data_IF_777702081914
#
_entry.id   IF_777702081914
#
_cell.length_a   1.000
_cell.length_b   1.000
_cell.length_c   1.000
_cell.angle_alpha   90.00
_cell.angle_beta   90.00
_cell.angle_gamma   90.00
#
_symmetry.space_group_name_H-M   'P 1'
#
loop_
_entity.id
_entity.type
_entity.pdbx_description
1 polymer ?
#
# COMPACT_ATOMS: atom_id res chain seq x y z
N UNK A 1 -2.94 4.74 24.38
CA UNK A 1 -3.71 4.13 22.90
C UNK A 1 -3.05 2.96 22.80
N UNK A 2 -3.40 1.92 22.51
CA UNK A 2 -2.50 0.66 22.01
C UNK A 2 -2.13 0.52 20.48
N UNK A 3 -0.99 0.38 20.60
CA UNK A 3 -0.47 0.39 18.84
C UNK A 3 -1.15 -0.41 17.87
N UNK A 4 -1.49 -0.54 16.34
CA UNK A 4 -1.95 -1.33 15.86
C UNK A 4 -1.00 -1.89 15.47
N UNK A 5 -0.60 -3.18 15.28
CA UNK A 5 0.08 -3.73 14.87
C UNK A 5 -0.25 -4.69 13.15
N UNK A 6 0.41 -4.68 12.65
CA UNK A 6 0.65 -4.78 11.09
C UNK A 6 1.28 -6.07 10.74
N UNK A 7 1.25 -7.01 10.29
CA UNK A 7 1.50 -8.45 10.26
C UNK A 7 1.79 -8.68 8.49
N UNK A 8 2.24 -8.59 7.98
CA UNK A 8 2.29 -9.18 6.64
C UNK A 8 2.33 -10.32 5.95
N UNK A 9 1.53 -11.05 5.48
CA UNK A 9 1.02 -12.36 5.42
C UNK A 9 1.95 -13.03 4.00
N UNK A 10 1.84 -12.18 3.02
CA UNK A 10 2.05 -12.17 1.60
C UNK A 10 2.30 -10.85 1.18
N UNK A 11 2.75 -10.81 -0.05
CA UNK A 11 3.30 -9.65 -0.56
C UNK A 11 3.96 -9.25 -1.96
N UNK A 12 2.97 -8.66 -2.97
CA UNK A 12 3.80 -8.64 -4.35
C UNK A 12 4.51 -7.24 -4.60
N UNK A 13 5.21 -6.76 -5.24
CA UNK A 13 5.75 -5.34 -5.91
C UNK A 13 5.52 -5.31 -6.91
N UNK A 14 5.63 -3.78 -7.29
CA UNK A 14 5.92 -3.88 -8.51
C UNK A 14 6.66 -2.36 -8.34
N UNK A 15 8.10 -2.62 -9.53
CA UNK A 15 8.92 -1.35 -9.61
C UNK A 15 10.36 -2.39 -9.50
N UNK A 16 11.33 -1.80 -9.34
CA UNK A 16 13.02 -2.44 -9.53
C UNK A 16 13.37 -2.58 -8.35
N UNK A 17 14.10 -3.31 -7.77
CA UNK A 17 15.12 -3.63 -6.71
C UNK A 17 15.62 -2.03 -5.84
N UNK A 18 15.88 -1.78 -4.93
CA UNK A 18 16.50 -0.78 -4.90
C UNK A 18 16.53 0.61 -4.72
N UNK A 19 15.29 0.78 -5.91
CA UNK A 19 13.93 1.75 -6.06
C UNK A 19 12.71 2.16 -5.31
N UNK A 20 11.73 2.76 -5.45
CA UNK A 20 10.41 3.09 -4.67
C UNK A 20 9.85 1.99 -5.18
N UNK A 21 8.82 0.64 -4.26
CA UNK A 21 7.90 -0.23 -4.84
C UNK A 21 6.45 0.52 -4.16
N UNK A 22 6.10 -0.01 -5.21
CA UNK A 22 4.23 -0.32 -4.99
C UNK A 22 3.92 -1.51 -4.30
N UNK A 23 3.88 -1.71 -2.98
CA UNK A 23 3.50 -3.02 -2.91
C UNK A 23 2.22 -3.32 -2.58
N UNK A 24 1.39 -4.40 -2.82
CA UNK A 24 -0.19 -5.22 -2.85
C UNK A 24 -0.09 -6.24 -1.61
N UNK A 25 -0.56 -6.01 -0.68
CA UNK A 25 0.15 -6.78 0.76
C UNK A 25 -1.43 -7.72 1.63
N UNK A 26 -1.20 -8.97 1.09
CA UNK A 26 -2.28 -9.15 2.48
C UNK A 26 -1.40 -9.50 4.16
N UNK A 27 -2.69 -8.79 4.72
CA UNK A 27 -1.95 -8.67 6.47
C UNK A 27 -3.07 -9.14 7.13
N UNK A 28 -2.47 -9.23 8.64
CA UNK A 28 -3.13 -9.36 9.70
C UNK A 28 -3.02 -7.94 10.79
N UNK A 29 -4.13 -7.44 10.77
CA UNK A 29 -4.17 -6.32 11.84
C UNK A 29 -4.12 -6.41 13.06
N UNK A 30 -3.26 -6.36 13.77
CA UNK A 30 -3.48 -6.87 15.49
C UNK A 30 -4.28 -5.29 16.30
N UNK A 31 -4.90 -5.43 16.49
CA UNK A 31 -5.61 -4.36 17.54
C UNK A 31 -5.44 -4.10 19.16
N UNK A 32 -5.38 -3.42 19.90
CA UNK A 32 -4.35 -3.25 21.14
C UNK A 32 -5.81 -3.93 21.80
N UNK A 33 -7.18 -4.07 21.69
CA UNK A 33 -7.53 -4.89 22.42
C UNK A 33 -7.74 -6.59 22.43
N UNK A 34 -6.97 -7.20 21.72
CA UNK A 34 -7.01 -8.55 21.12
C UNK A 34 -7.74 -8.70 19.98
N UNK A 35 -8.08 -8.05 19.76
CA UNK A 35 -8.88 -8.60 18.52
C UNK A 35 -8.09 -8.12 16.91
N UNK A 36 -7.97 -9.63 15.92
CA UNK A 36 -7.42 -9.21 14.77
C UNK A 36 -8.36 -9.07 13.64
N UNK A 37 -8.22 -8.42 13.14
CA UNK A 37 -8.54 -8.67 11.21
C UNK A 37 -7.86 -8.57 9.86
N UNK A 38 -7.84 -9.47 9.27
CA UNK A 38 -7.44 -9.93 7.92
C UNK A 38 -7.88 -8.80 6.59
N UNK A 39 -6.82 -8.42 6.01
CA UNK A 39 -7.61 -7.56 5.23
C UNK A 39 -5.53 -7.17 3.84
N UNK A 40 -6.25 -6.46 3.34
CA UNK A 40 -5.26 -6.19 2.10
C UNK A 40 -4.85 -4.47 2.13
N UNK A 41 -4.06 -4.31 1.61
CA UNK A 41 -3.53 -2.79 1.53
C UNK A 41 -2.59 -2.62 0.75
N UNK A 42 -2.56 -1.31 -0.05
CA UNK A 42 -1.44 -1.03 -0.85
C UNK A 42 -0.44 0.21 0.05
N UNK A 43 0.81 -0.34 0.08
CA UNK A 43 1.92 0.66 0.53
C UNK A 43 3.41 0.51 -0.10
N UNK A 44 3.87 2.10 0.15
CA UNK A 44 5.03 1.99 -0.79
C UNK A 44 6.25 1.55 0.16
N UNK A 45 7.10 0.91 -0.48
CA UNK A 45 8.37 0.38 0.37
C UNK A 45 9.83 1.43 -0.03
N UNK A 46 10.13 2.18 0.56
CA UNK A 46 11.57 2.67 0.37
C UNK A 46 12.48 2.01 -0.10
N UNK A 47 13.49 2.82 -0.82
CA UNK A 47 14.91 1.87 -1.58
C UNK A 47 15.68 1.19 -0.52
N UNK A 48 15.71 1.79 0.53
CA UNK A 48 16.34 0.58 1.46
C UNK A 48 15.49 -0.53 2.40
N UNK A 49 14.65 -0.98 1.86
CA UNK A 49 13.20 -2.05 1.51
C UNK A 49 12.30 -1.58 3.04
N UNK A 50 12.30 -0.23 3.78
CA UNK A 50 11.61 -0.30 5.16
C UNK A 50 10.42 0.19 4.54
N UNK A 51 9.50 -0.35 4.93
CA UNK A 51 7.85 0.39 4.81
C UNK A 51 7.55 1.71 4.84
N UNK A 52 7.08 2.40 4.30
CA UNK A 52 6.45 3.82 4.79
C UNK A 52 5.33 3.49 5.04
N UNK A 53 5.02 3.38 6.40
CA UNK A 53 3.42 3.35 6.95
C UNK A 53 2.96 4.87 6.58
N UNK A 54 1.58 4.84 5.47
CA UNK A 54 1.33 6.14 5.78
C UNK A 54 -0.10 5.73 6.36
N UNK A 55 -0.23 6.94 6.97
CA UNK A 55 -1.33 6.79 8.20
C UNK A 55 -2.72 7.05 7.25
N UNK A 56 -3.87 6.62 8.20
CA UNK A 56 -5.09 6.83 7.01
C UNK A 56 -5.27 5.89 5.84
N UNK A 57 -4.64 5.16 5.88
CA UNK A 57 -4.88 3.77 4.49
C UNK A 57 -6.09 2.58 5.62
N UNK A 58 -6.90 2.45 4.43
CA UNK A 58 -7.89 1.60 4.82
C UNK A 58 -7.23 0.14 4.78
N UNK A 59 -7.94 -0.63 5.45
CA UNK A 59 -7.92 -1.96 5.45
C UNK A 59 -8.90 -2.25 4.45
N UNK A 60 -8.70 -3.04 3.26
CA UNK A 60 -9.24 -3.44 2.78
C UNK A 60 -9.43 -5.20 2.49
N UNK A 61 -11.53 -5.20 2.96
CA UNK A 61 -11.62 -6.81 3.01
C UNK A 61 -11.17 -8.04 2.27
N UNK A 62 -11.62 -7.86 1.03
CA UNK A 62 -11.11 -8.85 -0.02
C UNK A 62 -10.46 -8.21 -1.31
N UNK A 63 -9.70 -8.78 -1.96
CA UNK A 63 -9.29 -8.06 -3.98
C UNK A 63 -11.14 -8.00 -4.30
N UNK A 64 -11.98 -8.26 -4.45
CA UNK A 64 -13.13 -8.37 -4.67
C UNK A 64 -13.69 -6.60 -4.41
N UNK A 65 -13.55 -6.22 -3.41
CA UNK A 65 -13.89 -5.01 -3.70
C UNK A 65 -13.16 -3.86 -3.88
N UNK A 66 -11.59 -4.32 -4.37
CA UNK A 66 -10.68 -3.44 -4.97
C UNK A 66 -11.43 -3.23 -6.22
N UNK A 67 -11.78 -4.06 -7.16
CA UNK A 67 -12.16 -4.77 -8.63
C UNK A 67 -13.12 -3.84 -8.77
N UNK A 68 -13.96 -4.49 -7.74
CA UNK A 68 -15.60 -3.48 -7.74
C UNK A 68 -15.77 -1.84 -7.85
N UNK A 69 -14.53 -1.39 -6.40
CA UNK A 69 -14.08 -0.12 -6.62
C UNK A 69 -13.40 0.45 -7.96
N UNK A 70 -12.26 -0.31 -8.71
CA UNK A 70 -11.69 0.51 -9.82
C UNK A 70 -12.77 0.30 -10.67
N UNK A 71 -14.09 -0.53 -11.18
CA UNK A 71 -14.77 -0.47 -11.91
C UNK A 71 -15.55 0.61 -11.80
N UNK A 72 -15.73 0.85 -10.82
CA UNK A 72 -16.67 1.82 -10.41
C UNK A 72 -16.27 3.41 -10.19
N UNK A 73 -14.80 3.63 -10.70
CA UNK A 73 -14.17 4.72 -10.83
C UNK A 73 -13.80 4.73 -12.62
N UNK A 74 -14.06 3.54 -13.02
CA UNK A 74 -13.75 3.22 -14.26
C UNK A 74 -15.30 4.26 -15.07
N UNK A 75 -16.08 3.51 -14.71
CA UNK A 75 -17.82 3.57 -14.97
C UNK A 75 -18.07 5.10 -14.45
N UNK A 76 -17.69 5.83 -13.58
CA UNK A 76 -17.58 7.36 -13.47
C UNK A 76 -16.68 7.87 -14.17
N UNK A 77 -15.99 7.34 -15.36
CA UNK A 77 -14.93 8.44 -15.87
C UNK A 77 -13.90 8.81 -15.74
N UNK A 78 -13.32 8.37 -15.11
CA UNK A 78 -11.97 8.98 -14.48
C UNK A 78 -10.79 8.20 -13.84
N UNK A 79 -11.42 6.18 -13.96
CA UNK A 79 -10.47 5.40 -13.62
C UNK A 79 -9.35 5.13 -14.57
N UNK A 80 -9.37 6.01 -15.66
CA UNK A 80 -8.22 6.02 -17.07
C UNK A 80 -6.80 7.19 -16.80
N UNK A 81 -7.51 8.35 -15.60
CA UNK A 81 -6.25 9.39 -15.09
C UNK A 81 -4.72 8.69 -14.88
N UNK A 82 -3.74 9.51 -16.12
CA UNK A 82 -2.30 9.21 -15.47
C UNK A 82 -2.26 10.29 -14.20
N UNK A 83 -1.82 9.98 -13.39
CA UNK A 83 -0.25 11.15 -12.80
C UNK A 83 0.10 11.33 -13.59
N UNK A 84 0.97 12.52 -13.32
CA UNK A 84 2.11 13.28 -13.80
C UNK A 84 3.11 11.82 -13.09
N UNK A 85 4.06 11.68 -14.15
CA UNK A 85 5.12 10.52 -13.29
C UNK A 85 5.72 10.88 -12.05
N UNK A 86 5.55 9.82 -10.79
CA UNK A 86 5.73 9.90 -9.55
C UNK A 86 6.98 9.83 -9.62
N UNK A 87 8.14 10.99 -10.05
CA UNK A 87 9.44 11.48 -10.13
C UNK A 87 10.39 11.47 -8.40
N UNK A 88 10.25 10.22 -7.88
CA UNK A 88 10.54 9.71 -6.42
C UNK A 88 12.13 10.05 -7.02
N UNK A 89 12.51 11.13 -7.16
CA UNK A 89 14.17 11.52 -7.48
C UNK A 89 15.15 10.54 -6.76
N UNK A 90 16.22 10.13 -6.95
CA UNK A 90 17.54 9.76 -6.42
C UNK A 90 17.91 10.98 -5.10
N UNK A 91 17.89 10.37 -4.16
CA UNK A 91 18.41 11.23 -3.13
C UNK A 91 19.79 11.10 -3.33
N UNK A 92 20.16 12.76 -3.49
CA UNK A 92 21.57 13.35 -4.11
C UNK A 92 22.56 13.19 -2.87
N UNK A 93 23.41 12.33 -2.85
CA UNK A 93 24.62 12.20 -1.79
C UNK A 93 25.58 13.07 -2.64
N UNK A 94 25.31 14.78 -1.71
CA UNK A 94 26.13 15.87 -1.73
C UNK A 94 26.91 15.70 -0.46
N UNK A 95 28.34 15.00 -0.91
CA UNK A 95 29.64 14.83 0.11
C UNK A 95 29.49 14.90 1.63
#
# INVERSE_FOLDING_TARGET
MAQARVVVLNEVKKGDPGNWNLCFQWCRYEYGDGNEELGYRFIWRRPNGNLQAARGQARIPSVVDILELGAKAIKSGWGHNLSSDDGHGEDGNDD
#
